data_IF_842681267705
#
_entry.id   IF_842681267705
#
_cell.length_a   1.000
_cell.length_b   1.000
_cell.length_c   1.000
_cell.angle_alpha   90.00
_cell.angle_beta   90.00
_cell.angle_gamma   90.00
#
_symmetry.space_group_name_H-M   'P 1'
#
loop_
_entity.id
_entity.type
_entity.pdbx_description
1 polymer ?
#
# COMPACT_ATOMS: atom_id res chain seq x y z
N UNK A 1 -27.79 -2.42 12.57
CA UNK A 1 -27.28 -3.39 13.22
C UNK A 1 -26.30 -3.59 11.23
N UNK A 2 -25.52 -2.71 11.18
CA UNK A 2 -24.35 -2.53 10.09
C UNK A 2 -23.98 -3.92 9.82
N UNK A 3 -24.13 -4.42 8.48
CA UNK A 3 -23.57 -5.58 8.10
C UNK A 3 -22.25 -5.47 7.83
N UNK A 4 -21.37 -5.94 8.78
CA UNK A 4 -19.89 -6.15 8.68
C UNK A 4 -19.44 -6.40 7.66
N UNK A 5 -18.63 -5.17 7.08
CA UNK A 5 -18.24 -5.10 5.50
C UNK A 5 -17.61 -6.48 5.36
N UNK A 6 -17.84 -7.47 4.61
CA UNK A 6 -16.89 -8.74 4.21
C UNK A 6 -15.54 -8.38 3.69
N UNK A 7 -14.39 -8.01 4.49
CA UNK A 7 -12.66 -7.59 4.79
C UNK A 7 -12.57 -9.27 4.21
N UNK A 8 -12.87 -10.01 5.15
CA UNK A 8 -12.04 -11.51 4.91
C UNK A 8 -11.91 -12.38 3.70
N UNK A 9 -12.28 -12.20 3.03
CA UNK A 9 -12.65 -12.49 1.49
C UNK A 9 -11.44 -11.57 0.78
N UNK A 10 -11.50 -10.33 0.88
CA UNK A 10 -10.36 -9.43 -0.10
C UNK A 10 -8.78 -9.42 0.98
N UNK A 11 -8.94 -9.56 2.40
CA UNK A 11 -7.89 -10.00 2.69
C UNK A 11 -7.44 -11.33 2.44
N UNK A 12 -7.67 -12.14 2.55
CA UNK A 12 -7.45 -13.68 2.50
C UNK A 12 -7.04 -13.89 0.50
N UNK A 13 -7.44 -13.32 -0.13
CA UNK A 13 -7.32 -13.30 -1.29
C UNK A 13 -6.44 -12.03 -1.98
N UNK A 14 -6.28 -11.23 -1.47
CA UNK A 14 -5.09 -10.45 -1.71
C UNK A 14 -3.37 -10.76 -0.83
N UNK A 15 -3.99 -11.12 0.07
CA UNK A 15 -2.73 -12.14 0.79
C UNK A 15 -2.37 -13.02 0.14
N UNK A 16 -3.02 -14.27 -0.38
CA UNK A 16 -2.58 -15.02 -1.35
C UNK A 16 -1.92 -14.77 -2.65
N UNK A 17 -2.51 -13.63 -3.44
CA UNK A 17 -1.96 -13.03 -4.47
C UNK A 17 -0.35 -12.31 -4.27
N UNK A 18 -0.55 -11.75 -3.18
CA UNK A 18 0.63 -11.38 -2.68
C UNK A 18 1.88 -12.11 -2.48
N UNK A 19 1.40 -13.63 -1.85
CA UNK A 19 2.17 -15.27 -1.21
C UNK A 19 2.79 -15.44 -2.78
N UNK A 20 1.40 -15.29 -3.71
CA UNK A 20 2.02 -15.86 -5.00
C UNK A 20 3.10 -15.28 -5.72
N UNK A 21 3.14 -14.02 -5.58
CA UNK A 21 4.58 -12.75 -6.08
C UNK A 21 5.93 -13.80 -5.68
N UNK A 22 5.64 -14.10 -4.49
CA UNK A 22 7.14 -14.68 -4.23
C UNK A 22 7.53 -16.62 -4.23
N UNK A 23 6.65 -16.64 -4.47
CA UNK A 23 6.94 -18.22 -5.79
C UNK A 23 6.79 -17.78 -7.00
N UNK A 24 7.15 -19.25 -7.30
CA UNK A 24 7.37 -19.43 -8.60
C UNK A 24 6.56 -19.88 -10.00
N UNK A 25 4.80 -19.87 -9.77
CA UNK A 25 4.32 -20.79 -10.14
C UNK A 25 3.42 -19.66 -10.84
N UNK A 26 3.67 -19.01 -11.25
CA UNK A 26 2.96 -17.76 -11.96
C UNK A 26 2.77 -18.07 -13.17
N UNK A 27 1.73 -18.67 -14.40
CA UNK A 27 2.04 -18.60 -15.42
C UNK A 27 2.36 -17.89 -16.49
N UNK A 28 2.58 -18.61 -17.50
CA UNK A 28 3.88 -18.11 -18.62
C UNK A 28 2.76 -16.60 -18.83
N UNK A 29 2.98 -15.07 -18.87
CA UNK A 29 2.99 -14.32 -19.43
C UNK A 29 2.60 -14.16 -20.72
N UNK A 30 1.64 -12.89 -21.18
CA UNK A 30 1.68 -12.84 -22.64
C UNK A 30 2.90 -12.40 -23.53
N UNK A 31 3.76 -12.75 -23.23
CA UNK A 31 5.53 -12.40 -23.68
C UNK A 31 5.71 -13.59 -23.39
N UNK A 32 5.64 -14.68 -22.64
CA UNK A 32 6.13 -16.40 -22.50
C UNK A 32 6.66 -15.39 -20.60
N UNK A 33 7.03 -14.54 -20.14
CA UNK A 33 7.62 -13.75 -18.82
C UNK A 33 6.66 -14.08 -17.54
N UNK A 34 7.20 -15.18 -16.70
CA UNK A 34 6.51 -15.74 -15.65
C UNK A 34 6.37 -14.21 -14.45
N UNK A 35 7.34 -13.40 -14.86
CA UNK A 35 8.10 -12.65 -13.98
C UNK A 35 7.07 -11.14 -13.91
N UNK A 36 6.55 -10.87 -15.25
CA UNK A 36 6.20 -10.06 -15.53
C UNK A 36 4.20 -10.49 -15.24
N UNK A 37 3.89 -11.45 -14.91
CA UNK A 37 2.66 -12.23 -14.68
C UNK A 37 2.40 -12.37 -12.85
N UNK A 38 3.91 -12.84 -12.48
CA UNK A 38 4.20 -12.38 -11.00
C UNK A 38 3.91 -11.27 -10.24
N UNK A 39 4.10 -10.12 -10.82
CA UNK A 39 4.26 -8.42 -10.93
C UNK A 39 2.88 -8.07 -10.74
N UNK A 40 1.98 -8.52 -12.06
CA UNK A 40 1.13 -8.17 -12.08
C UNK A 40 -0.40 -8.66 -11.23
N UNK A 41 -0.09 -10.07 -10.94
CA UNK A 41 -0.84 -10.77 -9.78
C UNK A 41 -0.54 -9.82 -7.85
N UNK A 42 0.36 -9.76 -7.95
CA UNK A 42 0.78 -9.12 -6.74
C UNK A 42 0.40 -7.45 -6.69
N UNK A 43 0.74 -6.89 -7.84
CA UNK A 43 -0.59 -5.44 -7.60
C UNK A 43 -1.68 -5.72 -7.03
N UNK A 44 -2.37 -6.49 -8.16
CA UNK A 44 -3.65 -7.05 -7.81
C UNK A 44 -3.86 -7.42 -6.46
N UNK A 45 -3.28 -8.25 -5.94
CA UNK A 45 -3.74 -8.70 -4.42
C UNK A 45 -3.42 -7.59 -3.95
N UNK A 46 -2.13 -6.68 -3.60
CA UNK A 46 -2.17 -5.67 -2.92
C UNK A 46 -3.22 -4.77 -3.01
N UNK A 47 -3.36 -4.33 -3.86
CA UNK A 47 -5.45 -3.60 -4.34
C UNK A 47 -6.08 -3.88 -3.11
N UNK A 48 -6.03 -5.37 -3.69
CA UNK A 48 -6.95 -5.99 -2.28
C UNK A 48 -7.05 -6.03 -1.29
N UNK A 49 -5.58 -6.42 -0.66
CA UNK A 49 -4.94 -6.35 0.85
C UNK A 49 -5.74 -4.30 0.90
N UNK A 50 -5.40 -3.38 0.21
CA UNK A 50 -5.84 -1.96 0.49
C UNK A 50 -7.07 -1.75 0.85
N UNK A 51 -8.01 -2.29 -0.29
CA UNK A 51 -9.37 -2.41 0.02
C UNK A 51 -10.33 -3.33 1.31
N UNK A 52 -9.48 -4.28 1.79
CA UNK A 52 -9.82 -4.78 3.05
C UNK A 52 -10.01 -4.19 3.98
N UNK A 53 -8.13 -3.36 4.25
CA UNK A 53 -7.84 -2.35 4.90
C UNK A 53 -8.41 -1.31 5.56
N UNK A 54 -9.44 -0.49 4.13
CA UNK A 54 -9.35 0.41 4.11
C UNK A 54 -11.39 -0.17 4.75
N UNK A 55 -11.59 -1.09 4.40
CA UNK A 55 -13.56 -0.99 4.66
C UNK A 55 -13.18 -1.88 6.02
N UNK A 56 -12.13 -1.98 6.93
CA UNK A 56 -12.10 -2.65 8.65
C UNK A 56 -11.47 -1.12 9.16
N UNK A 57 -11.03 -0.14 8.71
CA UNK A 57 -10.34 0.53 9.23
C UNK A 57 -11.52 2.14 9.25
N UNK A 58 -12.39 2.03 8.36
CA UNK A 58 -13.15 3.11 8.22
C UNK A 58 -14.79 2.27 8.42
N UNK A 59 -14.80 1.36 7.64
CA UNK A 59 -16.73 0.39 7.80
C UNK A 59 -17.46 1.27 6.83
N UNK A 60 -17.23 2.38 5.85
CA UNK A 60 -17.96 2.68 4.73
C UNK A 60 -17.47 1.94 3.57
N UNK A 61 -18.03 1.78 2.12
CA UNK A 61 -18.02 1.95 1.16
C UNK A 61 -17.73 2.70 0.29
N UNK A 62 -15.86 3.31 0.49
CA UNK A 62 -15.48 4.13 -0.39
C UNK A 62 -13.56 3.38 -0.51
N UNK A 63 -13.03 4.58 -0.88
CA UNK A 63 -11.65 4.07 -1.85
C UNK A 63 -10.65 4.91 -1.33
N UNK A 64 -10.96 6.43 -1.26
CA UNK A 64 -10.09 7.34 -0.66
C UNK A 64 -10.36 7.90 0.65
N UNK A 65 -9.64 7.96 1.88
CA UNK A 65 -9.93 8.34 3.17
C UNK A 65 -9.30 9.53 2.59
N UNK A 66 -10.27 10.39 2.98
CA UNK A 66 -10.48 11.96 3.04
C UNK A 66 -9.34 12.52 3.91
N UNK A 67 -8.96 13.65 4.27
CA UNK A 67 -8.23 14.35 5.71
C UNK A 67 -9.15 14.27 6.47
N UNK A 68 -10.31 14.59 6.50
CA UNK A 68 -11.85 14.75 7.42
C UNK A 68 -11.97 13.56 8.25
N UNK A 69 -11.00 11.92 7.68
CA UNK A 69 -11.10 11.00 8.57
C UNK A 69 -10.06 10.64 9.33
N UNK A 70 -8.44 11.41 9.27
CA UNK A 70 -7.72 11.32 10.09
C UNK A 70 -8.02 12.17 11.45
N UNK A 71 -7.59 11.42 12.63
CA UNK A 71 -7.84 11.86 14.20
C UNK A 71 -7.26 13.39 13.95
N UNK A 72 -5.86 12.96 14.09
CA UNK A 72 -4.72 14.30 14.29
C UNK A 72 -3.69 14.34 13.47
N UNK A 73 -3.80 14.66 12.02
CA UNK A 73 -2.99 14.41 10.39
C UNK A 73 -1.57 15.49 11.06
N UNK A 74 -1.56 16.32 12.06
CA UNK A 74 -0.44 16.92 11.83
C UNK A 74 0.42 16.07 13.07
N UNK A 75 -0.03 15.14 13.66
CA UNK A 75 0.60 14.47 14.74
C UNK A 75 1.34 12.89 13.93
N UNK A 76 0.43 12.69 13.15
CA UNK A 76 0.27 11.26 12.56
C UNK A 76 1.22 11.25 11.34
N UNK A 77 1.26 12.67 10.34
CA UNK A 77 1.90 12.27 9.46
C UNK A 77 3.12 12.41 9.21
N UNK A 78 4.60 12.85 9.96
CA UNK A 78 5.71 12.33 10.50
C UNK A 78 6.02 10.71 10.57
N UNK A 79 4.68 10.45 11.18
CA UNK A 79 5.03 8.88 11.56
C UNK A 79 4.74 7.86 10.13
N UNK A 80 3.62 8.06 9.32
CA UNK A 80 3.75 7.95 7.85
C UNK A 80 4.94 8.07 7.03
N UNK A 81 5.63 9.19 6.86
CA UNK A 81 6.74 9.42 6.15
C UNK A 81 7.72 8.49 6.56
N UNK A 82 8.58 8.16 8.08
CA UNK A 82 9.07 7.56 8.36
C UNK A 82 8.49 6.08 8.03
N UNK A 83 7.34 5.53 8.20
CA UNK A 83 6.98 4.21 8.15
C UNK A 83 7.31 3.89 6.27
N UNK A 84 7.21 4.71 5.09
CA UNK A 84 7.23 4.77 3.76
C UNK A 84 8.66 4.43 3.70
N UNK A 85 9.52 5.61 4.75
CA UNK A 85 11.09 5.74 4.52
C UNK A 85 11.27 4.52 4.95
N UNK A 86 11.23 3.75 6.21
CA UNK A 86 11.94 2.39 6.52
C UNK A 86 11.32 1.32 5.52
N UNK A 87 10.12 1.45 5.08
CA UNK A 87 9.31 0.48 3.73
C UNK A 87 10.15 0.00 2.69
N UNK A 88 10.73 1.61 2.02
CA UNK A 88 12.00 1.36 0.84
C UNK A 88 13.56 1.08 1.69
N UNK A 89 13.97 1.30 2.84
CA UNK A 89 14.83 0.35 3.33
C UNK A 89 15.14 -1.25 3.04
N UNK A 90 13.58 -1.07 3.69
CA UNK A 90 13.66 -2.96 3.50
C UNK A 90 13.25 -3.48 1.81
N UNK A 91 12.66 -2.72 0.72
CA UNK A 91 12.41 -3.42 -0.35
C UNK A 91 14.15 -3.26 -0.88
N UNK A 92 14.96 -1.99 -0.78
CA UNK A 92 16.41 -2.28 -1.46
C UNK A 92 16.77 -3.21 -0.74
N UNK A 93 16.54 -4.25 0.52
CA UNK A 93 17.47 -4.98 1.73
C UNK A 93 16.78 -6.24 0.56
N UNK A 94 15.44 -6.34 0.35
CA UNK A 94 15.03 -7.40 -0.28
C UNK A 94 15.44 -7.79 -1.78
N UNK A 95 15.74 -6.98 -2.74
CA UNK A 95 16.08 -6.51 -3.80
C UNK A 95 17.27 -7.12 -4.33
N UNK A 96 18.05 -7.15 -3.08
CA UNK A 96 19.88 -7.45 -2.97
C UNK A 96 19.96 -8.86 -2.45
N UNK A 97 18.46 -9.76 -1.78
CA UNK A 97 18.77 -10.90 -1.68
C UNK A 97 18.32 -11.93 -2.88
N UNK A 98 19.35 -12.83 -3.42
CA UNK A 98 18.80 -13.55 -3.70
C UNK A 98 18.16 -14.58 -3.62
N UNK A 99 17.43 -14.46 -2.67
CA UNK A 99 16.03 -15.37 -1.83
C UNK A 99 14.98 -14.91 -2.22
N UNK A 100 14.76 -14.04 -2.81
CA UNK A 100 13.28 -13.08 -2.66
C UNK A 100 13.11 -12.71 -4.08
N UNK A 101 12.22 -12.86 -5.30
CA UNK A 101 12.15 -13.21 -6.78
C UNK A 101 12.11 -11.23 -6.75
N UNK A 102 12.63 -11.01 -7.95
CA UNK A 102 12.95 -10.12 -8.51
C UNK A 102 11.99 -8.46 -8.19
N UNK A 103 11.14 -8.93 -8.85
CA UNK A 103 9.20 -8.13 -8.48
C UNK A 103 9.32 -7.74 -7.31
N UNK A 104 9.67 -8.79 -6.13
CA UNK A 104 9.11 -8.39 -4.72
C UNK A 104 9.72 -7.13 -4.02
N UNK A 105 11.02 -6.93 -4.75
CA UNK A 105 11.70 -5.49 -4.63
C UNK A 105 11.02 -4.61 -5.01
N UNK A 106 10.81 -4.21 -6.19
CA UNK A 106 9.87 -3.29 -6.85
C UNK A 106 8.65 -2.86 -6.31
N UNK A 107 7.70 -4.08 -6.03
CA UNK A 107 6.30 -3.80 -5.38
C UNK A 107 6.46 -3.41 -3.98
N UNK A 108 7.57 -3.68 -3.13
CA UNK A 108 7.77 -3.07 -1.92
C UNK A 108 8.75 -1.67 -2.36
N UNK A 109 9.17 -1.40 -2.95
CA UNK A 109 9.64 -0.24 -3.22
C UNK A 109 8.25 1.54 -4.07
N UNK A 110 7.39 0.51 -4.65
CA UNK A 110 5.92 1.35 -5.04
C UNK A 110 5.08 1.64 -3.26
N UNK A 111 5.10 0.67 -2.83
CA UNK A 111 4.44 1.03 -2.05
C UNK A 111 5.02 1.83 -1.10
N UNK A 112 6.08 1.76 -0.60
CA UNK A 112 7.00 2.65 0.55
C UNK A 112 6.71 4.37 -0.10
N UNK A 113 7.14 4.04 -1.43
CA UNK A 113 7.21 5.88 -1.98
C UNK A 113 5.97 6.05 -1.93
N UNK A 114 4.78 4.96 -2.56
CA UNK A 114 3.21 5.85 -2.16
C UNK A 114 2.92 6.17 -0.65
N UNK A 115 3.35 5.76 0.33
CA UNK A 115 3.52 5.81 1.91
C UNK A 115 3.56 6.94 1.73
N UNK A 116 5.25 7.23 1.47
CA UNK A 116 6.13 8.35 1.84
C UNK A 116 5.35 9.64 1.31
N UNK A 117 4.65 9.54 0.02
CA UNK A 117 4.02 10.57 -0.89
C UNK A 117 2.85 11.26 -0.36
N UNK A 118 1.85 10.08 0.24
CA UNK A 118 1.05 10.45 1.09
C UNK A 118 1.72 11.00 2.57
N UNK A 119 1.97 10.74 2.77
CA UNK A 119 2.53 11.41 4.42
C UNK A 119 3.32 12.55 3.97
N UNK A 120 4.01 12.28 3.10
CA UNK A 120 4.49 14.02 2.79
C UNK A 120 3.23 14.98 2.35
N UNK A 121 2.44 14.61 1.56
CA UNK A 121 1.22 15.34 1.30
C UNK A 121 0.66 15.74 2.48
N UNK A 122 -0.13 14.95 3.51
CA UNK A 122 -0.68 15.45 4.47
C UNK A 122 0.07 16.13 5.32
N UNK A 123 1.61 16.13 5.46
CA UNK A 123 2.55 16.69 6.60
C UNK A 123 2.49 18.46 5.44
N UNK A 124 2.29 18.48 4.67
CA UNK A 124 2.38 19.78 3.41
C UNK A 124 0.81 20.65 3.85
N UNK A 125 -0.31 19.96 3.98
CA UNK A 125 -1.64 20.18 4.09
C UNK A 125 -1.70 20.66 5.40
N UNK A 126 -0.98 19.86 6.31
CA UNK A 126 -1.16 20.26 8.02
C UNK A 126 -0.22 21.10 8.70
N UNK A 127 1.23 21.26 8.36
CA UNK A 127 2.26 21.99 8.94
C UNK A 127 3.05 22.47 7.82
N UNK A 128 3.26 22.23 6.57
CA UNK A 128 4.39 22.42 5.33
C UNK A 128 3.21 24.03 4.75
N UNK A 129 3.73 24.55 3.52
CA UNK A 129 3.46 25.70 3.05
C UNK A 129 2.00 25.78 2.22
N UNK A 130 1.55 24.25 2.45
CA UNK A 130 0.50 24.17 1.80
C UNK A 130 -0.86 24.28 2.84
N UNK A 131 -0.27 24.19 4.02
CA UNK A 131 -1.60 24.68 5.08
C UNK A 131 -2.06 25.59 4.81
N UNK A 132 -3.48 25.57 4.22
CA UNK A 132 -4.44 26.92 3.39
C UNK A 132 -3.81 27.95 5.60
N UNK A 133 -3.66 28.90 4.99
CA UNK A 133 -4.14 30.18 5.59
C UNK A 133 -5.60 30.86 5.68
N UNK A 134 -6.21 30.01 5.69
CA UNK A 134 -7.70 30.10 5.25
C UNK A 134 -8.29 29.43 6.24
N UNK A 135 -8.31 30.41 7.78
CA UNK A 135 -9.39 30.39 8.77
C UNK A 135 -8.64 30.91 10.08
N UNK A 136 -7.83 32.15 9.88
CA UNK A 136 -7.94 33.08 11.20
C UNK A 136 -7.71 34.78 11.00
#
# INVERSE_FOLDING_TARGET
>A
MGAKAEWRHFAALGLILVGITFTDISPNGPWDDSTFTSGALGLSGMMLLYLAWFRVTFSIKGVVPTLDLWKDPASTSPLVVTTGLVLLGISYAVGRLDFFPEPAGLVLSLVGLLVTTNGVYVWMSTAGPLANFEEE
#
